data_IF_031585847081
#
_entry.id   IF_031585847081
#
_cell.length_a   1.000
_cell.length_b   1.000
_cell.length_c   1.000
_cell.angle_alpha   90.00
_cell.angle_beta   90.00
_cell.angle_gamma   90.00
#
_symmetry.space_group_name_H-M   'P 1'
#
loop_
_entity.id
_entity.type
_entity.pdbx_description
1 polymer ?
#
# COMPACT_ATOMS: atom_id res chain seq x y z
N UNK A 1 -9.93 -32.02 53.41
CA UNK A 1 -10.06 -30.29 53.54
C UNK A 1 -8.63 -29.47 52.83
N UNK A 2 -7.45 -30.40 53.02
CA UNK A 2 -6.78 -29.42 52.37
C UNK A 2 -6.67 -29.98 50.59
N UNK A 3 -6.55 -30.70 50.23
CA UNK A 3 -6.92 -31.45 49.14
C UNK A 3 -8.24 -30.73 48.00
N UNK A 4 -9.26 -30.15 48.68
CA UNK A 4 -10.47 -29.44 48.07
C UNK A 4 -9.77 -27.98 48.04
N UNK A 5 -8.80 -27.28 48.93
CA UNK A 5 -8.28 -25.85 48.98
C UNK A 5 -7.09 -25.79 47.86
N UNK A 6 -6.40 -27.19 47.57
CA UNK A 6 -5.40 -27.08 46.43
C UNK A 6 -6.09 -27.07 45.02
N UNK A 7 -6.95 -28.13 45.04
CA UNK A 7 -7.69 -28.37 43.82
C UNK A 7 -7.94 -26.66 42.91
N UNK A 8 -8.89 -26.17 44.16
CA UNK A 8 -9.84 -24.63 44.07
C UNK A 8 -9.05 -23.28 43.96
N UNK A 9 -7.92 -23.59 44.52
CA UNK A 9 -6.47 -22.76 43.88
C UNK A 9 -6.00 -22.61 42.68
N UNK A 10 -5.37 -24.35 42.18
CA UNK A 10 -5.56 -24.58 40.71
C UNK A 10 -6.61 -23.88 39.70
N UNK A 11 -7.68 -24.54 39.90
CA UNK A 11 -8.20 -23.70 38.93
C UNK A 11 -8.84 -22.12 38.67
N UNK A 12 -8.57 -21.52 40.16
CA UNK A 12 -8.11 -20.13 40.26
C UNK A 12 -7.04 -19.64 39.04
N UNK A 13 -6.27 -19.89 39.60
CA UNK A 13 -4.98 -19.92 38.87
C UNK A 13 -4.67 -19.93 37.11
N UNK A 14 -5.22 -21.24 36.63
CA UNK A 14 -5.78 -21.30 35.42
C UNK A 14 -6.63 -20.66 34.81
N UNK A 15 -7.36 -20.27 35.80
CA UNK A 15 -8.56 -19.09 35.30
C UNK A 15 -7.89 -17.38 35.01
N UNK A 16 -7.10 -17.00 35.87
CA UNK A 16 -6.41 -15.84 36.14
C UNK A 16 -5.33 -15.97 34.91
N UNK A 17 -4.66 -16.98 34.57
CA UNK A 17 -3.75 -16.57 33.61
C UNK A 17 -4.08 -16.61 32.18
N UNK A 18 -5.24 -16.76 31.54
CA UNK A 18 -5.63 -16.78 30.25
C UNK A 18 -6.40 -15.43 30.15
N UNK A 19 -5.82 -14.29 30.87
CA UNK A 19 -6.48 -12.85 30.38
C UNK A 19 -5.09 -12.21 30.99
N UNK A 20 -4.02 -12.32 31.06
CA UNK A 20 -2.89 -11.17 31.07
C UNK A 20 -2.33 -11.21 30.07
N UNK A 21 -2.34 -10.12 29.78
CA UNK A 21 -1.54 -9.96 28.35
C UNK A 21 0.15 -9.96 28.95
N UNK A 22 0.45 -10.86 27.78
CA UNK A 22 2.06 -10.97 27.79
C UNK A 22 3.04 -10.22 27.93
N UNK A 23 3.09 -9.28 29.01
CA UNK A 23 4.07 -8.22 29.20
C UNK A 23 5.07 -9.24 29.68
N UNK A 24 6.37 -9.50 29.00
CA UNK A 24 7.74 -9.89 29.52
C UNK A 24 8.33 -9.34 30.06
N UNK A 25 8.27 -9.57 31.69
CA UNK A 25 9.02 -9.09 32.42
C UNK A 25 10.28 -9.67 32.22
N UNK A 26 11.35 -9.14 31.60
CA UNK A 26 12.74 -9.40 31.78
C UNK A 26 13.42 -8.95 33.16
N UNK A 27 12.73 -10.13 34.19
CA UNK A 27 14.35 -10.27 35.32
C UNK A 27 15.10 -11.02 35.15
N UNK A 28 16.07 -10.40 34.62
CA UNK A 28 17.20 -11.20 35.28
C UNK A 28 18.47 -10.05 36.00
N UNK A 29 18.91 -10.40 37.07
CA UNK A 29 19.95 -10.22 37.78
C UNK A 29 20.83 -8.89 37.48
N UNK A 30 21.38 -8.21 38.55
CA UNK A 30 22.75 -6.93 38.86
C UNK A 30 23.51 -8.02 38.29
N UNK A 31 24.04 -8.16 36.61
CA UNK A 31 25.38 -7.45 36.89
C UNK A 31 25.36 -6.64 36.38
N UNK A 32 26.78 -5.88 36.99
CA UNK A 32 26.62 -4.35 36.13
C UNK A 32 27.30 -5.05 34.42
N UNK A 33 26.28 -4.59 33.65
CA UNK A 33 26.44 -4.76 32.11
C UNK A 33 27.97 -3.64 32.00
N UNK A 34 28.68 -4.32 31.36
CA UNK A 34 29.56 -3.75 30.48
C UNK A 34 28.99 -3.56 29.34
N UNK A 35 28.49 -2.09 28.72
CA UNK A 35 27.47 -1.71 27.65
C UNK A 35 28.18 -2.83 26.30
N UNK A 36 27.15 -3.06 25.81
CA UNK A 36 27.18 -3.91 24.47
C UNK A 36 27.18 -3.64 23.18
N UNK A 37 28.01 -3.88 22.23
CA UNK A 37 27.87 -3.42 21.35
C UNK A 37 26.84 -3.66 20.28
N UNK A 38 26.74 -2.80 19.00
CA UNK A 38 25.28 -3.25 17.88
C UNK A 38 25.05 -4.72 18.01
N UNK A 39 26.56 -5.16 17.73
CA UNK A 39 26.43 -6.68 17.31
C UNK A 39 26.32 -7.50 18.53
N UNK A 40 27.07 -6.67 19.26
CA UNK A 40 26.73 -7.48 20.88
C UNK A 40 24.78 -7.40 21.23
N UNK A 41 24.19 -6.49 21.12
CA UNK A 41 22.74 -6.60 20.80
C UNK A 41 22.07 -8.10 19.87
N UNK A 42 22.37 -7.69 18.92
CA UNK A 42 22.09 -8.38 17.91
C UNK A 42 22.48 -10.14 18.17
N UNK A 43 23.52 -10.19 18.62
CA UNK A 43 23.93 -11.45 18.72
C UNK A 43 23.48 -12.11 20.30
N UNK A 44 23.17 -11.57 20.95
CA UNK A 44 22.16 -11.82 22.58
C UNK A 44 20.58 -12.16 22.07
N UNK A 45 20.36 -11.46 21.03
CA UNK A 45 18.94 -11.72 20.44
C UNK A 45 18.43 -12.83 19.95
N UNK A 46 17.47 -14.08 20.73
CA UNK A 46 16.78 -14.75 20.42
C UNK A 46 16.05 -14.53 19.24
N UNK A 47 15.37 -13.53 18.58
CA UNK A 47 14.84 -12.90 17.50
C UNK A 47 15.84 -12.40 16.20
N UNK A 48 16.88 -12.44 16.15
CA UNK A 48 18.14 -12.19 15.01
C UNK A 48 18.96 -13.12 14.87
N UNK A 49 18.56 -14.17 14.83
CA UNK A 49 19.82 -15.43 15.17
C UNK A 49 20.22 -15.39 13.80
N UNK A 50 19.11 -15.17 12.29
CA UNK A 50 19.22 -15.03 10.58
C UNK A 50 20.31 -14.25 10.98
N UNK A 51 19.54 -12.42 10.77
CA UNK A 51 20.48 -11.52 10.94
C UNK A 51 22.25 -11.83 11.16
N UNK A 52 22.37 -12.06 12.79
CA UNK A 52 23.43 -12.63 13.21
C UNK A 52 24.36 -13.51 12.71
N UNK A 53 23.36 -14.76 11.24
CA UNK A 53 24.40 -15.76 11.04
C UNK A 53 24.95 -14.70 9.45
N UNK A 54 23.94 -13.54 9.12
CA UNK A 54 24.34 -13.30 7.59
C UNK A 54 25.57 -12.08 7.81
N UNK A 55 25.28 -11.19 9.34
CA UNK A 55 26.71 -10.46 9.76
C UNK A 55 27.68 -11.10 9.58
N UNK A 56 27.65 -12.50 10.37
CA UNK A 56 28.94 -13.59 10.53
C UNK A 56 29.49 -14.07 9.40
N UNK A 57 29.01 -14.82 8.27
CA UNK A 57 28.73 -15.04 6.99
C UNK A 57 29.37 -13.89 6.32
N UNK A 58 29.05 -12.30 6.14
CA UNK A 58 29.71 -11.52 5.74
C UNK A 58 31.21 -11.09 6.02
N UNK A 59 31.31 -11.54 7.26
CA UNK A 59 32.42 -10.52 8.20
C UNK A 59 32.15 -9.40 8.18
N UNK A 60 31.10 -8.98 8.46
CA UNK A 60 31.07 -7.78 8.85
C UNK A 60 31.01 -7.37 10.78
N UNK A 61 31.17 -8.69 11.39
CA UNK A 61 31.27 -8.66 12.99
C UNK A 61 32.44 -7.45 13.50
N UNK A 62 33.62 -7.72 12.81
CA UNK A 62 34.32 -6.58 13.59
C UNK A 62 34.24 -5.66 13.75
N UNK A 63 33.44 -5.16 11.95
CA UNK A 63 33.21 -3.48 12.18
C UNK A 63 31.97 -2.89 12.88
N UNK A 64 31.07 -4.19 13.14
CA UNK A 64 29.66 -3.47 14.24
C UNK A 64 30.34 -3.50 15.54
N UNK A 65 31.21 -4.16 16.21
CA UNK A 65 31.83 -4.27 17.31
C UNK A 65 32.78 -3.67 17.67
N UNK A 66 33.20 -2.65 16.49
CA UNK A 66 34.29 -1.83 16.99
C UNK A 66 33.41 -0.45 17.87
N UNK A 67 34.25 -0.41 19.31
CA UNK A 67 33.91 0.19 20.66
C UNK A 67 33.68 1.63 19.79
N UNK A 68 34.28 2.32 18.77
CA UNK A 68 34.48 3.32 18.32
C UNK A 68 33.58 3.71 17.10
N UNK A 69 32.97 2.91 16.75
CA UNK A 69 31.93 3.23 15.36
C UNK A 69 30.80 3.91 16.39
N UNK A 70 29.91 4.46 15.35
CA UNK A 70 28.59 5.07 15.53
C UNK A 70 27.78 4.85 14.66
N UNK A 71 26.24 3.82 15.05
CA UNK A 71 25.73 3.39 14.08
C UNK A 71 24.52 3.03 14.55
N UNK A 72 23.35 3.19 13.52
CA UNK A 72 22.37 3.00 13.68
C UNK A 72 22.30 1.81 12.93
N UNK A 73 21.72 0.85 13.38
CA UNK A 73 21.14 -0.98 12.73
C UNK A 73 19.74 -0.87 12.83
N UNK A 74 19.40 -1.06 11.69
CA UNK A 74 18.29 -1.42 11.52
C UNK A 74 17.75 -3.00 11.41
N UNK A 75 17.60 -3.59 12.22
CA UNK A 75 17.88 -5.75 12.80
C UNK A 75 16.42 -6.04 12.24
N UNK A 76 16.47 -6.88 11.09
CA UNK A 76 15.32 -7.59 10.58
C UNK A 76 15.18 -8.58 11.61
N UNK A 77 14.14 -8.93 12.24
CA UNK A 77 14.00 -10.25 12.98
C UNK A 77 13.91 -11.53 11.91
N UNK A 78 13.54 -12.70 12.80
CA UNK A 78 13.61 -13.86 12.49
C UNK A 78 12.56 -13.78 11.07
N UNK A 79 11.37 -13.91 11.63
CA UNK A 79 10.11 -13.69 11.00
C UNK A 79 10.52 -12.80 9.19
N UNK A 80 10.90 -11.29 9.32
CA UNK A 80 11.01 -10.82 8.47
C UNK A 80 12.37 -11.18 7.37
N UNK A 81 12.93 -12.22 8.11
CA UNK A 81 14.20 -13.11 7.13
C UNK A 81 12.83 -14.51 6.59
N UNK A 82 12.16 -15.00 7.41
CA UNK A 82 11.11 -16.15 6.87
C UNK A 82 10.30 -15.69 5.46
N UNK A 83 9.86 -14.71 5.65
CA UNK A 83 8.96 -13.98 5.21
C UNK A 83 9.60 -13.49 3.56
N UNK A 84 10.35 -12.61 3.35
CA UNK A 84 11.77 -12.46 2.72
C UNK A 84 12.23 -13.89 1.31
N UNK A 85 12.54 -15.02 2.44
CA UNK A 85 12.74 -15.99 1.96
C UNK A 85 11.70 -16.76 1.12
N UNK A 86 10.83 -17.29 1.47
CA UNK A 86 9.44 -17.44 1.32
C UNK A 86 8.92 -16.72 -0.23
N UNK A 87 8.74 -15.55 0.12
CA UNK A 87 8.44 -15.16 -1.15
C UNK A 87 9.62 -15.04 -2.25
N UNK A 88 10.80 -15.16 -2.48
CA UNK A 88 11.91 -15.71 -3.34
C UNK A 88 11.84 -16.61 -3.79
N UNK A 89 11.46 -17.91 -2.91
CA UNK A 89 11.58 -19.19 -3.21
C UNK A 89 12.99 -19.96 -2.99
N UNK A 90 13.51 -19.17 -1.87
CA UNK A 90 14.86 -19.22 -1.84
C UNK A 90 15.08 -19.82 -0.04
N UNK A 91 16.60 -20.25 -0.03
CA UNK A 91 16.80 -20.86 1.04
C UNK A 91 17.62 -20.07 2.22
N UNK A 92 17.76 -19.90 3.35
CA UNK A 92 18.76 -19.23 4.33
C UNK A 92 20.14 -19.37 3.88
N UNK A 93 20.55 -20.44 3.91
CA UNK A 93 22.27 -20.52 2.83
C UNK A 93 22.67 -20.25 1.21
N UNK A 94 21.43 -19.84 0.78
CA UNK A 94 21.53 -19.86 -0.21
C UNK A 94 21.70 -17.98 -0.59
N UNK A 95 20.57 -17.10 0.36
CA UNK A 95 21.10 -15.88 0.99
C UNK A 95 21.94 -15.62 1.69
N UNK A 96 22.64 -16.50 2.36
CA UNK A 96 24.29 -16.34 3.41
C UNK A 96 25.02 -16.67 2.16
N UNK A 97 24.86 -16.82 1.17
CA UNK A 97 25.96 -17.18 -0.15
C UNK A 97 25.86 -16.46 -1.36
N UNK A 98 24.97 -15.53 -1.01
CA UNK A 98 24.65 -14.43 -2.15
C UNK A 98 25.83 -13.37 -2.53
N UNK A 99 25.90 -13.02 -3.60
CA UNK A 99 26.74 -11.85 -3.40
C UNK A 99 26.50 -10.99 -3.12
N UNK A 100 25.39 -9.96 -2.62
CA UNK A 100 24.64 -9.39 -3.02
C UNK A 100 24.35 -8.85 -1.38
N UNK A 101 25.03 -10.29 -0.44
CA UNK A 101 24.65 -10.42 1.31
C UNK A 101 25.08 -8.74 2.04
N UNK A 102 26.68 -8.71 1.52
CA UNK A 102 27.36 -7.74 2.32
C UNK A 102 26.32 -5.40 1.95
N UNK A 103 25.73 -6.01 0.38
CA UNK A 103 25.22 -4.80 -0.07
C UNK A 103 23.57 -4.68 0.60
N UNK A 104 23.23 -5.81 1.09
CA UNK A 104 22.04 -5.93 1.59
C UNK A 104 22.00 -5.31 2.95
N UNK A 105 23.18 -6.12 4.14
CA UNK A 105 23.06 -5.97 5.57
C UNK A 105 23.61 -4.32 5.74
N UNK A 106 24.61 -4.07 4.61
CA UNK A 106 25.02 -2.50 4.58
C UNK A 106 24.28 -1.33 4.31
N UNK A 107 23.20 -1.70 3.83
CA UNK A 107 21.55 -1.04 3.23
C UNK A 107 21.03 -0.66 4.58
N UNK A 108 20.77 -1.42 5.89
CA UNK A 108 20.37 -1.50 6.98
C UNK A 108 21.10 -0.68 8.03
N UNK A 109 22.26 -0.29 7.29
CA UNK A 109 23.11 0.93 9.09
C UNK A 109 23.18 1.96 8.24
N UNK A 110 23.29 2.63 9.07
CA UNK A 110 23.09 4.14 8.92
C UNK A 110 25.06 4.65 9.85
N UNK A 111 25.30 5.40 9.15
CA UNK A 111 26.20 6.61 10.05
C UNK A 111 26.05 7.34 11.04
N UNK A 112 26.56 7.55 12.40
CA UNK A 112 25.59 7.65 13.24
C UNK A 112 24.42 7.81 14.10
N UNK A 113 23.96 7.97 15.28
CA UNK A 113 23.09 7.24 16.26
C UNK A 113 21.68 8.14 15.82
N UNK A 114 21.05 7.28 15.26
CA UNK A 114 19.69 8.52 15.11
C UNK A 114 18.41 7.33 15.69
N UNK A 115 17.77 8.24 16.44
CA UNK A 115 16.57 7.46 17.66
C UNK A 115 15.21 7.82 17.19
N UNK A 116 14.71 7.07 17.24
CA UNK A 116 13.07 7.03 16.76
C UNK A 116 12.23 8.18 17.24
N UNK A 117 12.99 9.09 18.14
CA UNK A 117 12.41 10.03 18.47
C UNK A 117 12.63 11.70 17.46
N UNK A 118 13.92 11.35 17.38
CA UNK A 118 14.70 11.88 15.79
C UNK A 118 14.37 11.86 14.20
N UNK A 119 13.55 10.70 14.08
CA UNK A 119 12.93 10.61 12.81
C UNK A 119 11.89 11.69 12.53
N UNK A 120 11.79 12.45 11.23
CA UNK A 120 10.39 12.95 11.08
C UNK A 120 9.63 12.22 9.35
N UNK A 121 8.35 12.19 10.14
CA UNK A 121 7.70 11.87 8.47
C UNK A 121 8.14 12.52 7.32
N UNK A 122 8.61 11.56 6.35
CA UNK A 122 8.80 11.79 5.07
C UNK A 122 10.63 12.20 4.85
N UNK A 123 11.26 11.72 5.94
CA UNK A 123 12.61 11.62 5.48
C UNK A 123 13.67 11.13 5.20
N UNK A 124 14.01 11.00 3.95
CA UNK A 124 14.89 10.48 2.84
C UNK A 124 16.80 10.77 3.51
N UNK A 125 16.57 9.53 4.49
CA UNK A 125 18.38 9.22 4.57
C UNK A 125 19.34 8.80 3.67
N UNK A 126 20.72 8.92 3.53
CA UNK A 126 21.55 7.61 2.78
C UNK A 126 22.21 6.44 3.69
N UNK A 127 21.62 4.85 3.37
CA UNK A 127 22.50 4.34 4.54
C UNK A 127 23.98 4.11 3.94
N UNK A 128 25.09 3.24 4.87
CA UNK A 128 26.14 2.88 4.63
C UNK A 128 26.09 1.98 2.69
N UNK A 129 25.59 1.67 2.62
CA UNK A 129 25.12 0.96 1.08
C UNK A 129 24.15 2.43 0.42
N UNK A 130 25.08 3.01 -0.25
CA UNK A 130 24.35 4.11 -1.14
C UNK A 130 23.95 4.08 -2.74
N UNK A 131 23.34 3.06 -2.58
CA UNK A 131 22.88 2.13 -3.69
C UNK A 131 21.36 2.74 -3.87
N UNK A 132 20.81 2.71 -2.81
CA UNK A 132 19.24 3.74 -2.91
C UNK A 132 19.50 4.22 -1.30
N UNK A 133 18.17 5.14 -1.10
CA UNK A 133 18.10 5.90 -0.22
C UNK A 133 17.05 4.96 0.86
N UNK A 134 17.24 5.43 1.96
CA UNK A 134 15.57 5.10 2.89
C UNK A 134 14.92 6.30 3.13
N UNK A 135 13.45 5.70 2.96
CA UNK A 135 12.69 6.41 3.15
C UNK A 135 11.72 6.36 4.58
N UNK A 136 11.67 6.77 5.38
CA UNK A 136 11.42 7.27 6.79
C UNK A 136 9.69 7.72 6.98
N UNK A 137 8.70 7.00 7.95
CA UNK A 137 7.77 7.34 7.52
C UNK A 137 7.28 7.04 9.28
N UNK A 138 6.47 8.22 9.84
CA UNK A 138 6.18 8.05 11.13
C UNK A 138 4.74 8.12 11.25
N UNK A 139 3.97 7.26 11.47
CA UNK A 139 2.48 7.64 11.73
C UNK A 139 1.73 8.30 12.35
N UNK A 140 0.36 8.56 12.80
CA UNK A 140 -0.30 9.67 13.60
C UNK A 140 -0.34 8.70 14.82
N UNK A 141 -0.24 7.57 15.06
CA UNK A 141 -0.20 6.48 16.01
C UNK A 141 1.05 6.34 16.00
N UNK A 142 1.84 7.19 17.03
CA UNK A 142 3.58 7.17 16.11
C UNK A 142 3.89 5.73 16.41
N UNK A 143 4.04 5.11 15.01
CA UNK A 143 4.84 4.07 14.41
C UNK A 143 5.85 4.53 13.38
N UNK A 144 6.81 3.85 13.36
CA UNK A 144 8.09 4.22 12.59
C UNK A 144 8.09 3.18 11.59
N UNK A 145 8.16 3.51 10.29
CA UNK A 145 8.66 2.46 9.18
C UNK A 145 10.05 2.97 8.53
N UNK A 146 11.00 2.08 8.36
CA UNK A 146 12.02 2.25 7.26
C UNK A 146 11.39 1.50 5.86
N UNK A 147 11.41 2.73 4.60
CA UNK A 147 10.69 2.26 3.39
C UNK A 147 9.71 1.21 3.92
N UNK A 148 9.42 -0.01 3.54
CA UNK A 148 8.08 -0.83 4.04
C UNK A 148 7.60 -1.63 5.15
N UNK A 149 9.30 -1.74 6.04
CA UNK A 149 9.30 -2.02 7.28
C UNK A 149 8.87 -1.64 8.56
N UNK A 150 7.97 -1.95 9.40
CA UNK A 150 7.87 -1.52 10.76
C UNK A 150 8.46 -1.55 11.45
N UNK A 151 9.17 -0.73 12.48
CA UNK A 151 9.91 -0.64 13.48
C UNK A 151 8.56 -1.46 14.94
N UNK A 152 9.51 -2.83 15.37
CA UNK A 152 8.87 -3.50 16.39
C UNK A 152 9.52 -2.89 17.79
N UNK A 153 10.64 -2.81 17.62
CA UNK A 153 11.66 -2.38 18.98
C UNK A 153 12.17 -1.19 18.51
N UNK A 154 12.20 -0.13 19.00
CA UNK A 154 13.17 1.44 18.80
C UNK A 154 14.05 1.28 19.70
N UNK A 155 15.04 2.12 19.82
CA UNK A 155 16.06 2.38 21.14
C UNK A 155 16.13 1.64 21.66
N UNK A 156 16.67 0.33 21.04
CA UNK A 156 17.74 -0.22 21.92
C UNK A 156 19.42 -0.14 22.00
N UNK A 157 19.91 0.91 23.35
CA UNK A 157 20.58 1.21 23.50
C UNK A 157 22.27 -0.09 23.32
N UNK A 158 23.41 0.72 22.10
CA UNK A 158 24.19 0.19 22.56
C UNK A 158 25.37 1.51 23.04
N UNK A 159 26.50 0.45 23.08
CA UNK A 159 28.08 1.57 23.16
C UNK A 159 28.64 2.37 22.10
N UNK A 160 28.22 1.45 20.77
CA UNK A 160 28.70 2.37 19.44
C UNK A 160 27.54 2.28 18.85
N UNK A 161 26.06 2.44 19.59
CA UNK A 161 25.05 3.16 18.34
C UNK A 161 23.97 2.58 19.38
N UNK A 162 22.90 2.44 18.22
CA UNK A 162 21.09 2.37 18.66
C UNK A 162 21.16 1.04 17.53
N UNK A 163 20.35 0.30 17.91
CA UNK A 163 19.60 -0.91 17.42
C UNK A 163 18.03 -0.52 17.36
N UNK A 164 17.08 -0.70 15.91
CA UNK A 164 15.64 -0.44 15.76
C UNK A 164 15.33 -1.70 15.79
N UNK A 165 14.51 -2.98 15.57
CA UNK A 165 14.29 -4.13 15.63
C UNK A 165 13.01 -3.95 14.33
N UNK A 166 12.94 -4.31 13.14
CA UNK A 166 12.14 -4.36 12.11
C UNK A 166 11.59 -5.52 11.53
N UNK A 167 10.34 -5.33 11.07
CA UNK A 167 9.32 -6.55 10.67
C UNK A 167 9.75 -7.19 9.05
N UNK A 168 10.36 -6.69 8.86
CA UNK A 168 10.85 -6.54 7.25
C UNK A 168 12.56 -6.60 6.53
N UNK A 169 13.12 -7.24 5.78
CA UNK A 169 14.17 -7.00 4.88
C UNK A 169 14.04 -6.26 4.14
N UNK A 170 15.38 -4.75 4.01
CA UNK A 170 15.21 -3.69 3.12
C UNK A 170 16.35 -4.30 2.23
N UNK A 171 15.78 -4.05 1.05
CA UNK A 171 16.35 -3.94 -0.44
C UNK A 171 16.53 -2.78 -1.06
N UNK A 172 17.90 -2.74 -1.76
CA UNK A 172 18.14 -1.54 -2.22
C UNK A 172 17.61 -1.83 -3.56
N UNK A 173 16.28 -1.98 -3.78
CA UNK A 173 15.25 -1.85 -4.91
C UNK A 173 14.93 -0.05 -5.57
N UNK A 174 14.95 0.23 -6.77
CA UNK A 174 14.21 1.39 -7.37
C UNK A 174 12.96 1.09 -7.59
N UNK A 175 11.97 1.52 -6.08
CA UNK A 175 10.73 1.64 -5.85
C UNK A 175 9.89 2.84 -6.80
N UNK A 176 8.57 2.17 -7.17
CA UNK A 176 7.73 3.37 -7.71
C UNK A 176 7.65 4.95 -7.24
N UNK A 177 8.15 4.50 -5.69
CA UNK A 177 8.45 5.69 -4.74
C UNK A 177 9.21 6.65 -5.20
N UNK A 178 10.41 5.83 -5.54
CA UNK A 178 11.96 6.38 -6.03
C UNK A 178 12.25 7.06 -7.61
N UNK A 179 10.98 6.12 -8.36
CA UNK A 179 10.83 6.72 -9.85
C UNK A 179 9.88 7.93 -9.73
N UNK A 180 9.34 7.89 -8.29
CA UNK A 180 8.41 9.79 -8.59
C UNK A 180 9.26 10.61 -7.96
N UNK A 181 9.94 10.19 -6.80
CA UNK A 181 11.60 11.26 -6.85
C UNK A 181 12.49 11.36 -7.60
N UNK A 182 13.07 10.96 -7.87
CA UNK A 182 13.58 10.75 -8.79
C UNK A 182 13.58 11.50 -10.32
N UNK A 183 11.97 11.53 -10.84
CA UNK A 183 11.65 12.10 -11.68
C UNK A 183 10.92 13.44 -11.51
N UNK A 184 10.94 13.53 -10.03
CA UNK A 184 10.71 15.25 -10.00
C UNK A 184 9.22 15.46 -9.42
N UNK A 185 8.55 14.21 -9.50
CA UNK A 185 6.41 14.60 -9.33
C UNK A 185 6.91 14.91 -7.26
N UNK A 186 7.53 16.19 -7.34
CA UNK A 186 7.49 16.79 -5.80
C UNK A 186 6.37 17.09 -5.06
N UNK A 187 5.37 17.12 -5.74
CA UNK A 187 3.86 17.47 -5.42
C UNK A 187 3.17 16.43 -4.80
N UNK A 188 3.13 15.28 -5.61
CA UNK A 188 2.86 14.09 -5.27
C UNK A 188 3.75 13.27 -4.27
N UNK A 189 4.98 13.19 -4.26
CA UNK A 189 5.61 12.75 -2.92
C UNK A 189 5.14 13.59 -1.75
N UNK A 190 4.83 14.53 -1.91
CA UNK A 190 4.30 15.43 -0.20
C UNK A 190 3.36 14.95 0.14
N UNK A 191 2.38 14.81 -1.30
CA UNK A 191 0.83 13.97 -1.16
C UNK A 191 1.08 13.07 -0.51
N UNK A 192 1.70 11.60 -0.59
CA UNK A 192 2.05 10.80 -0.42
C UNK A 192 2.86 10.64 1.20
N UNK A 193 3.56 11.27 1.19
CA UNK A 193 4.02 11.38 2.90
C UNK A 193 3.41 12.35 3.39
N UNK A 194 2.10 13.03 3.03
CA UNK A 194 1.43 13.62 4.24
C UNK A 194 0.13 12.64 4.58
N UNK A 195 -0.11 11.84 3.01
CA UNK A 195 -0.86 10.33 3.72
C UNK A 195 -0.20 9.42 3.85
N UNK A 196 0.85 9.66 4.62
CA UNK A 196 1.61 8.51 5.04
C UNK A 196 1.32 6.91 4.38
N UNK A 197 1.88 7.21 2.89
CA UNK A 197 1.54 5.74 1.77
C UNK A 197 2.93 5.31 1.57
N UNK A 198 3.77 6.06 1.77
CA UNK A 198 5.58 5.61 1.59
C UNK A 198 5.64 4.07 1.92
N UNK A 199 5.10 3.51 2.78
CA UNK A 199 5.47 2.21 3.30
C UNK A 199 4.59 0.96 2.52
N UNK A 200 3.81 1.66 2.05
CA UNK A 200 2.95 0.41 0.95
C UNK A 200 3.87 0.53 -1.04
N UNK A 201 4.68 1.92 -0.78
CA UNK A 201 5.13 1.97 -2.45
C UNK A 201 6.59 2.03 -2.33
N UNK A 202 6.85 1.37 -0.98
CA UNK A 202 8.19 0.94 -1.16
C UNK A 202 8.17 -0.14 -0.52
N UNK A 203 7.51 -1.04 -0.33
CA UNK A 203 7.13 -2.70 -0.33
C UNK A 203 7.97 -3.48 -1.91
N UNK A 204 8.88 -4.10 -1.56
CA UNK A 204 9.45 -4.43 -3.04
C UNK A 204 9.18 -5.74 -3.77
N UNK A 205 7.91 -6.54 -2.78
CA UNK A 205 7.23 -7.57 -2.92
C UNK A 205 6.10 -7.36 -3.56
N UNK A 206 5.89 -6.06 -4.09
CA UNK A 206 4.47 -6.02 -3.93
C UNK A 206 4.70 -5.50 -6.06
N UNK A 207 3.71 -5.77 -6.38
CA UNK A 207 3.77 -5.43 -8.35
C UNK A 207 2.67 -4.48 -8.12
N UNK A 208 2.72 -2.81 -8.55
CA UNK A 208 2.22 -2.10 -8.60
C UNK A 208 1.53 -1.39 -9.78
N UNK A 209 0.83 -0.62 -10.51
CA UNK A 209 1.40 0.12 -11.58
C UNK A 209 0.66 1.50 -10.73
N UNK A 210 1.35 3.15 -10.37
CA UNK A 210 1.16 3.79 -10.38
C UNK A 210 0.99 5.33 -11.51
N UNK A 211 -0.43 5.49 -11.54
CA UNK A 211 -0.89 6.54 -12.15
C UNK A 211 -0.47 7.83 -11.76
N UNK A 212 1.13 8.70 -12.16
CA UNK A 212 1.38 9.29 -11.14
C UNK A 212 1.22 11.05 -11.72
N UNK A 213 0.49 11.87 -11.13
CA UNK A 213 -0.13 12.97 -11.53
C UNK A 213 0.91 13.91 -12.08
N UNK A 214 1.39 14.66 -12.41
CA UNK A 214 2.51 16.01 -12.62
C UNK A 214 2.11 16.87 -11.76
N UNK A 215 2.95 17.85 -11.44
CA UNK A 215 3.07 19.18 -10.48
C UNK A 215 1.96 19.60 -10.71
N UNK A 216 1.86 19.98 -12.48
CA UNK A 216 0.95 20.96 -13.16
C UNK A 216 -0.63 20.44 -13.22
N UNK A 217 -0.72 19.00 -13.07
CA UNK A 217 -1.80 18.32 -12.76
C UNK A 217 -2.49 18.85 -11.40
N UNK A 218 -1.44 18.78 -10.23
CA UNK A 218 -1.45 19.17 -8.78
C UNK A 218 -2.58 21.05 -9.15
N UNK A 219 -1.42 21.54 -9.91
CA UNK A 219 -1.74 23.22 -9.98
C UNK A 219 -3.19 23.36 -10.42
N UNK A 220 -3.31 22.31 -11.77
CA UNK A 220 -4.86 23.02 -12.45
C UNK A 220 -5.56 22.55 -11.89
N UNK A 221 -5.85 20.85 -10.74
CA UNK A 221 -6.69 20.25 -10.31
C UNK A 221 -6.96 21.88 -8.96
N UNK A 222 -6.09 22.38 -7.62
CA UNK A 222 -6.37 23.35 -6.96
C UNK A 222 -6.82 24.52 -7.84
N UNK A 223 -6.89 25.10 -8.75
CA UNK A 223 -7.08 25.98 -9.42
C UNK A 223 -8.31 26.13 -9.82
N UNK A 224 -8.71 24.91 -10.17
CA UNK A 224 -10.34 24.45 -10.93
C UNK A 224 -10.85 24.24 -9.75
N UNK A 225 -10.57 23.61 -8.76
CA UNK A 225 -11.36 23.51 -7.51
C UNK A 225 -11.00 24.88 -6.53
N UNK A 226 -10.88 26.10 -6.50
CA UNK A 226 -10.78 26.91 -5.66
C UNK A 226 -10.28 26.84 -4.31
N UNK A 227 -9.35 25.57 -4.13
CA UNK A 227 -8.93 24.97 -2.76
C UNK A 227 -7.31 25.88 -2.75
N UNK A 228 -6.89 25.41 -1.65
CA UNK A 228 -5.43 25.77 -1.68
C UNK A 228 -4.71 24.50 -1.15
N UNK A 229 -3.06 24.37 -2.18
CA UNK A 229 -2.52 23.04 -1.65
C UNK A 229 -2.86 22.84 -0.12
N UNK A 230 -2.59 23.34 0.66
CA UNK A 230 -2.74 22.88 1.98
C UNK A 230 -4.47 22.43 2.69
N UNK A 231 -5.28 22.79 2.04
CA UNK A 231 -6.70 22.25 1.95
C UNK A 231 -6.93 20.82 1.81
N UNK A 232 -6.00 20.41 0.41
CA UNK A 232 -5.54 19.47 -0.38
C UNK A 232 -5.14 18.35 0.29
N UNK A 233 -4.05 19.12 0.87
CA UNK A 233 -2.89 18.23 1.67
C UNK A 233 -3.62 17.54 3.03
N UNK A 234 -4.22 18.36 3.72
CA UNK A 234 -5.13 18.50 4.59
C UNK A 234 -6.72 17.33 4.88
N UNK A 235 -6.51 17.45 3.48
CA UNK A 235 -8.16 16.77 3.16
C UNK A 235 -7.83 15.13 3.85
N UNK A 236 -9.39 14.49 4.81
CA UNK A 236 -9.36 13.44 5.19
C UNK A 236 -9.32 12.32 4.05
N UNK A 237 -10.14 13.10 2.44
CA UNK A 237 -9.80 12.18 1.20
C UNK A 237 -8.16 12.18 0.19
N UNK A 238 -7.24 12.41 0.95
CA UNK A 238 -5.97 12.58 0.69
C UNK A 238 -5.36 11.27 0.27
N UNK A 239 -5.77 10.01 0.92
CA UNK A 239 -4.79 8.99 1.04
C UNK A 239 -6.12 8.54 0.29
N UNK A 240 -7.38 8.59 0.23
CA UNK A 240 -8.35 7.37 -0.93
C UNK A 240 -8.31 7.90 -2.22
N UNK A 241 -7.98 9.14 -2.14
CA UNK A 241 -7.24 9.75 -4.04
C UNK A 241 -6.32 9.13 -4.46
N UNK A 242 -5.60 9.15 -3.53
CA UNK A 242 -3.91 8.83 -4.20
C UNK A 242 -3.85 7.02 -4.18
N UNK A 243 -4.49 6.59 -3.15
CA UNK A 243 -5.32 5.30 -3.60
C UNK A 243 -5.85 4.84 -5.20
N UNK A 244 -6.30 5.35 -5.39
CA UNK A 244 -7.48 5.72 -6.61
C UNK A 244 -6.67 5.98 -8.11
N UNK A 245 -5.02 6.20 -7.68
CA UNK A 245 -4.27 6.25 -8.67
C UNK A 245 -3.26 5.21 -8.34
N UNK A 246 -3.61 4.20 -8.20
CA UNK A 246 -2.44 2.71 -7.92
C UNK A 246 -3.61 1.29 -8.11
N UNK A 247 -2.94 0.56 -9.11
CA UNK A 247 -3.29 -0.72 -9.20
C UNK A 247 -2.42 -1.33 -8.29
N UNK A 248 -3.15 -2.77 -7.67
CA UNK A 248 -2.26 -3.80 -7.12
C UNK A 248 -2.39 -5.08 -8.32
N UNK A 249 -1.25 -4.60 -9.80
CA UNK A 249 -0.28 -5.25 -10.29
C UNK A 249 0.26 -4.70 -11.31
N UNK A 250 1.54 -4.70 -12.03
CA UNK A 250 2.01 -4.34 -12.84
C UNK A 250 1.32 -4.41 -14.41
N UNK A 251 1.51 -3.54 -14.73
CA UNK A 251 0.42 -3.11 -16.63
C UNK A 251 1.55 -1.93 -16.94
N UNK A 252 1.75 -2.74 -17.90
CA UNK A 252 2.76 -1.53 -19.07
C UNK A 252 1.76 -1.21 -20.23
N UNK A 253 2.22 -0.40 -21.03
CA UNK A 253 1.24 0.29 -22.14
C UNK A 253 0.68 -0.52 -23.00
N UNK A 254 1.83 -1.77 -23.34
CA UNK A 254 1.73 -2.44 -24.05
C UNK A 254 0.20 -3.90 -23.63
N UNK A 255 0.34 -3.79 -22.62
CA UNK A 255 -0.85 -4.54 -21.93
C UNK A 255 -2.14 -4.39 -22.13
N UNK A 256 -2.02 -2.99 -22.31
CA UNK A 256 -3.28 -2.27 -21.90
C UNK A 256 -4.66 -2.78 -23.15
N UNK A 257 -5.68 -2.44 -22.07
CA UNK A 257 -6.78 -3.26 -22.82
C UNK A 257 -8.25 -1.72 -22.47
N UNK A 258 -8.94 -1.86 -23.01
CA UNK A 258 -9.71 -0.70 -23.27
C UNK A 258 -11.17 -1.33 -22.24
N UNK A 259 -11.53 -0.33 -20.87
CA UNK A 259 -11.89 -1.00 -20.06
C UNK A 259 -11.70 -0.64 -19.07
N UNK A 260 -12.71 -0.86 -17.46
CA UNK A 260 -12.59 -0.46 -16.67
C UNK A 260 -11.34 -1.98 -15.64
N UNK A 261 -10.84 -0.84 -14.50
CA UNK A 261 -10.03 -1.76 -14.31
C UNK A 261 -9.75 -1.10 -12.56
N UNK A 262 -10.13 -1.98 -11.40
CA UNK A 262 -10.11 -1.68 -10.20
C UNK A 262 -8.89 -0.83 -9.85
N UNK A 263 -9.08 0.02 -8.99
CA UNK A 263 -7.94 0.85 -8.60
C UNK A 263 -7.86 0.09 -6.88
N UNK A 264 -6.35 0.41 -6.07
CA UNK A 264 -6.81 -0.03 -4.13
C UNK A 264 -7.23 0.72 -4.04
N UNK A 265 -8.20 1.82 -4.18
CA UNK A 265 -9.29 2.46 -3.30
C UNK A 265 -10.10 1.14 -3.65
N UNK A 266 -10.24 0.15 -4.87
CA UNK A 266 -11.77 -0.61 -4.65
C UNK A 266 -12.43 0.02 -5.67
N UNK A 267 -12.40 1.31 -6.42
CA UNK A 267 -13.28 2.13 -7.38
C UNK A 267 -12.45 1.76 -8.71
N UNK A 268 -12.99 1.86 -9.77
CA UNK A 268 -12.64 1.27 -10.87
C UNK A 268 -12.27 2.56 -11.56
N UNK A 269 -11.23 2.69 -12.75
CA UNK A 269 -10.60 3.55 -13.54
C UNK A 269 -11.32 3.18 -14.77
N UNK A 270 -11.61 3.99 -15.60
CA UNK A 270 -11.58 3.84 -17.34
C UNK A 270 -10.22 3.60 -17.96
N UNK A 271 -9.88 3.26 -18.72
CA UNK A 271 -8.59 3.09 -19.37
C UNK A 271 -9.39 2.81 -21.14
N UNK A 272 -9.00 3.97 -21.72
CA UNK A 272 -9.23 4.18 -23.23
C UNK A 272 -7.91 4.94 -23.62
N UNK A 273 -7.95 3.41 -25.01
CA UNK A 273 -6.47 3.77 -25.69
C UNK A 273 -7.14 4.34 -27.39
N UNK A 274 -8.67 4.78 -27.87
CA UNK A 274 -8.89 4.51 -28.59
C UNK A 274 -8.36 5.89 -29.34
N UNK A 275 -7.52 6.63 -28.50
CA UNK A 275 -6.94 7.60 -29.41
C UNK A 275 -5.63 8.67 -28.08
N UNK A 276 -5.03 7.75 -27.89
CA UNK A 276 -3.83 7.98 -26.96
C UNK A 276 -4.31 7.27 -25.71
N UNK A 277 -3.44 6.68 -24.64
CA UNK A 277 -4.08 6.11 -23.71
C UNK A 277 -4.64 7.58 -22.42
N UNK A 278 -5.46 6.93 -22.06
CA UNK A 278 -6.36 8.07 -21.26
C UNK A 278 -6.67 6.81 -19.98
N UNK A 279 -6.52 7.57 -18.32
CA UNK A 279 -7.13 7.16 -17.34
C UNK A 279 -8.14 7.76 -17.13
N UNK A 280 -9.12 7.75 -17.27
CA UNK A 280 -10.52 8.64 -17.05
C UNK A 280 -10.14 9.48 -18.20
N UNK A 281 -9.70 10.96 -17.96
CA UNK A 281 -10.09 11.79 -18.47
C UNK A 281 -8.77 12.58 -18.54
N UNK A 282 -7.91 11.87 -18.13
CA UNK A 282 -5.92 12.04 -17.87
C UNK A 282 -5.54 11.64 -18.75
N UNK A 283 -4.47 12.23 -19.52
CA UNK A 283 -3.77 11.26 -20.67
C UNK A 283 -2.44 11.14 -19.99
N UNK A 284 -2.05 9.51 -20.74
CA UNK A 284 -0.57 9.39 -19.55
C UNK A 284 0.02 10.38 -21.16
N UNK A 285 1.59 11.00 -20.27
CA UNK A 285 1.95 11.87 -20.80
C UNK A 285 3.61 11.28 -21.21
N UNK A 286 3.65 10.34 -20.04
CA UNK A 286 4.79 9.34 -20.47
C UNK A 286 4.21 8.03 -19.33
N UNK A 287 4.31 7.09 -20.19
CA UNK A 287 4.37 6.07 -19.98
C UNK A 287 5.27 4.91 -20.06
N UNK A 288 5.51 3.74 -19.29
CA UNK A 288 6.63 2.69 -18.89
C UNK A 288 7.67 2.98 -18.36
N UNK A 289 7.70 4.21 -17.15
CA UNK A 289 8.97 3.63 -16.44
C UNK A 289 9.07 3.08 -15.14
N UNK A 290 10.38 1.96 -15.49
CA UNK A 290 10.02 1.09 -14.79
C UNK A 290 10.85 1.18 -13.02
N UNK A 291 10.39 0.08 -12.25
CA UNK A 291 10.56 0.27 -11.06
C UNK A 291 10.46 -1.13 -10.97
N UNK A 292 11.70 -1.64 -9.54
CA UNK A 292 11.89 -3.00 -9.92
C UNK A 292 10.53 -3.24 -8.71
N UNK A 293 9.64 -2.81 -7.90
CA UNK A 293 8.30 -3.12 -7.46
C UNK A 293 6.82 -2.45 -8.70
N UNK A 294 6.89 -2.33 -9.76
CA UNK A 294 5.84 -2.50 -11.16
C UNK A 294 6.45 -1.11 -11.52
N UNK A 295 5.90 -0.23 -12.26
CA UNK A 295 5.48 1.01 -13.11
C UNK A 295 4.90 1.93 -12.67
N UNK A 296 5.56 3.42 -13.37
CA UNK A 296 4.94 4.74 -13.28
C UNK A 296 4.05 4.72 -14.37
N UNK A 297 3.31 5.76 -14.66
CA UNK A 297 2.57 6.53 -15.80
C UNK A 297 2.64 7.77 -15.47
N UNK A 298 3.32 8.37 -16.11
CA UNK A 298 2.92 10.12 -15.72
C UNK A 298 1.97 10.45 -16.39
N UNK A 299 0.91 11.11 -15.45
CA UNK A 299 -0.71 11.66 -16.07
C UNK A 299 -0.37 12.78 -16.07
N UNK A 300 -1.39 13.99 -16.53
CA UNK A 300 -1.78 15.40 -16.70
C UNK A 300 -2.92 16.02 -16.17
N UNK A 301 -3.46 14.91 -14.96
CA UNK A 301 -5.09 15.32 -14.05
C UNK A 301 -4.79 14.38 -12.82
N UNK A 302 -5.31 15.07 -11.74
CA UNK A 302 -5.06 14.24 -10.20
C UNK A 302 -7.00 13.54 -11.18
N UNK A 303 -6.56 11.53 -10.97
CA UNK A 303 -7.86 10.95 -10.77
C UNK A 303 -8.64 11.24 -9.35
N UNK A 304 -9.83 11.71 -9.19
CA UNK A 304 -10.80 11.69 -7.80
C UNK A 304 -11.54 11.16 -8.16
N UNK A 305 -12.06 9.99 -7.43
CA UNK A 305 -13.40 8.85 -7.28
C UNK A 305 -14.33 9.40 -7.21
N UNK A 306 -15.22 9.16 -7.84
CA UNK A 306 -16.95 9.72 -8.57
C UNK A 306 -16.45 10.85 -8.91
N UNK A 307 -15.35 11.49 -9.66
CA UNK A 307 -15.52 12.41 -10.60
C UNK A 307 -15.37 12.19 -12.04
N UNK A 308 -14.61 10.74 -12.06
CA UNK A 308 -15.13 10.36 -13.31
C UNK A 308 -15.93 10.96 -14.11
N UNK A 309 -15.63 11.81 -14.87
CA UNK A 309 -16.57 12.76 -15.03
C UNK A 309 -17.99 11.64 -16.00
N UNK A 310 -19.12 12.46 -15.57
CA UNK A 310 -20.51 11.84 -16.34
C UNK A 310 -20.24 12.55 -17.40
N UNK A 311 -19.35 13.56 -17.60
CA UNK A 311 -19.15 13.63 -19.47
C UNK A 311 -18.18 12.53 -19.90
N UNK A 312 -17.49 11.97 -19.55
CA UNK A 312 -16.76 10.87 -20.05
C UNK A 312 -17.17 9.27 -19.79
N UNK A 313 -18.41 9.29 -19.28
CA UNK A 313 -19.64 7.95 -19.60
C UNK A 313 -20.40 8.98 -20.94
N UNK A 314 -19.73 9.02 -21.94
CA UNK A 314 -19.76 8.92 -23.32
C UNK A 314 -20.50 7.03 -23.17
N UNK A 315 -20.48 6.43 -22.31
CA UNK A 315 -21.00 4.56 -22.12
C UNK A 315 -22.21 5.75 -22.76
N UNK A 316 -22.83 5.69 -23.94
CA UNK A 316 -24.11 4.74 -24.55
C UNK A 316 -25.23 4.86 -23.29
N UNK A 317 -25.44 6.55 -23.19
CA UNK A 317 -26.61 6.30 -21.90
C UNK A 317 -27.82 6.51 -22.28
N UNK A 318 -28.90 5.89 -21.67
CA UNK A 318 -29.92 5.56 -22.08
C UNK A 318 -31.00 6.39 -21.20
N UNK A 319 -31.68 6.84 -21.21
CA UNK A 319 -33.14 8.06 -20.66
C UNK A 319 -33.94 6.73 -20.57
N UNK A 320 -34.63 6.43 -18.90
CA UNK A 320 -35.56 5.70 -18.34
C UNK A 320 -36.63 6.10 -17.71
N UNK A 321 -37.52 5.98 -18.30
CA UNK A 321 -38.74 6.85 -17.71
C UNK A 321 -40.48 5.36 -17.19
N UNK A 322 -40.97 6.13 -16.44
CA UNK A 322 -40.49 6.56 -14.90
C UNK A 322 -39.13 6.36 -14.45
N UNK A 323 -38.77 7.15 -13.87
CA UNK A 323 -37.34 7.48 -13.19
C UNK A 323 -37.62 8.23 -11.39
N UNK A 324 -37.77 8.08 -10.79
CA UNK A 324 -38.13 6.99 -9.61
C UNK A 324 -38.89 5.94 -10.36
N UNK A 325 -39.19 4.74 -10.26
CA UNK A 325 -40.18 3.51 -11.23
C UNK A 325 -41.29 2.45 -9.68
N UNK A 326 -42.77 1.82 -9.86
CA UNK A 326 -42.67 1.09 -9.22
C UNK A 326 -42.86 -0.31 -10.01
N UNK A 327 -43.11 -0.70 -10.83
CA UNK A 327 -43.79 -1.73 -12.22
C UNK A 327 -42.79 -1.79 -13.55
N UNK A 328 -42.84 -0.62 -14.02
CA UNK A 328 -42.68 -0.70 -15.71
C UNK A 328 -41.16 0.62 -15.88
N UNK A 329 -40.37 0.31 -16.15
CA UNK A 329 -39.43 1.18 -17.32
C UNK A 329 -39.61 1.20 -18.54
N UNK A 330 -39.58 2.70 -19.20
CA UNK A 330 -39.50 2.68 -20.81
C UNK A 330 -38.06 3.34 -21.04
N UNK A 331 -38.00 2.49 -21.90
CA UNK A 331 -36.54 2.49 -22.28
C UNK A 331 -36.32 3.76 -23.76
N UNK A 332 -35.18 5.31 -23.88
CA UNK A 332 -35.68 5.89 -24.95
C UNK A 332 -34.77 5.56 -26.39
N UNK A 333 -35.11 5.15 -27.62
CA UNK A 333 -34.08 4.72 -28.46
C UNK A 333 -33.91 3.00 -28.48
N UNK A 334 -34.53 2.61 -27.60
CA UNK A 334 -34.54 0.71 -28.00
C UNK A 334 -35.76 0.34 -27.84
N UNK A 335 -35.71 -1.18 -29.01
CA UNK A 335 -36.64 -1.71 -28.97
C UNK A 335 -36.82 -3.11 -29.12
N UNK A 336 -36.74 -3.73 -28.39
CA UNK A 336 -36.74 -5.37 -28.72
C UNK A 336 -35.48 -5.56 -28.01
N UNK A 337 -34.83 -5.19 -27.58
CA UNK A 337 -33.22 -5.57 -27.37
C UNK A 337 -32.64 -6.37 -25.89
N UNK A 338 -31.52 -6.95 -25.60
CA UNK A 338 -31.67 -7.52 -24.35
C UNK A 338 -31.01 -6.74 -23.67
N UNK A 339 -31.39 -6.99 -22.75
CA UNK A 339 -30.85 -6.31 -21.34
C UNK A 339 -30.56 -7.06 -20.03
N UNK A 340 -29.66 -6.33 -19.23
CA UNK A 340 -29.34 -7.01 -17.61
C UNK A 340 -29.44 -5.83 -16.50
N UNK A 341 -30.10 -6.32 -15.67
CA UNK A 341 -29.82 -5.19 -14.25
C UNK A 341 -29.25 -5.86 -13.18
N UNK A 342 -28.62 -5.01 -12.54
CA UNK A 342 -27.49 -5.35 -11.43
C UNK A 342 -28.50 -4.61 -10.60
N UNK A 343 -28.14 -4.44 -8.54
CA UNK A 343 -28.33 -3.90 -8.02
C UNK A 343 -27.24 -3.26 -7.47
N UNK A 344 -27.88 -2.19 -6.34
CA UNK A 344 -26.34 -1.41 -6.16
C UNK A 344 -25.14 -2.21 -5.50
N UNK A 345 -25.58 -3.71 -5.09
CA UNK A 345 -23.97 -4.08 -4.94
C UNK A 345 -23.67 -5.17 -5.89
N UNK A 346 -24.10 -4.63 -7.23
CA UNK A 346 -23.16 -5.64 -8.40
C UNK A 346 -23.61 -6.75 -8.45
N UNK A 347 -25.00 -7.00 -7.72
CA UNK A 347 -25.14 -8.75 -8.28
C UNK A 347 -26.38 -8.52 -9.55
N UNK A 348 -26.64 -8.97 -10.39
CA UNK A 348 -27.15 -9.63 -11.24
C UNK A 348 -28.72 -10.21 -10.99
N UNK A 349 -29.24 -9.36 -11.20
CA UNK A 349 -31.20 -9.26 -10.75
C UNK A 349 -31.99 -9.58 -11.45
N UNK A 350 -31.66 -9.32 -13.21
CA UNK A 350 -32.78 -9.83 -14.23
C UNK A 350 -31.82 -9.89 -15.02
N UNK A 351 -32.29 -10.50 -16.09
CA UNK A 351 -31.79 -10.72 -17.34
C UNK A 351 -32.63 -11.14 -18.36
N UNK A 352 -33.23 -10.17 -19.92
CA UNK A 352 -34.04 -10.67 -20.42
C UNK A 352 -34.03 -9.98 -21.73
N UNK A 353 -34.67 -10.23 -22.36
CA UNK A 353 -35.16 -9.38 -23.58
C UNK A 353 -36.56 -8.37 -23.40
N UNK A 354 -36.23 -6.66 -23.65
CA UNK A 354 -37.23 -6.12 -23.35
C UNK A 354 -38.81 -6.01 -24.27
N UNK A 355 -39.53 -6.02 -24.05
CA UNK A 355 -40.84 -5.84 -25.03
C UNK A 355 -41.33 -4.47 -25.96
N UNK A 356 -40.77 -4.44 -26.64
CA UNK A 356 -40.94 -2.81 -27.58
C UNK A 356 -39.99 -2.50 -26.70
N UNK A 357 -40.70 -0.90 -26.42
CA UNK A 357 -39.56 -0.15 -25.14
C UNK A 357 -39.58 -0.63 -23.89
N UNK A 358 -40.11 -1.96 -23.59
CA UNK A 358 -40.39 -1.43 -22.03
C UNK A 358 -39.99 -2.65 -21.39
N UNK A 359 -39.22 -2.80 -20.15
CA UNK A 359 -39.17 -3.75 -19.20
C UNK A 359 -39.82 -3.59 -17.65
N UNK A 360 -39.84 -4.83 -16.81
CA UNK A 360 -40.85 -5.23 -15.88
C UNK A 360 -39.98 -5.35 -14.81
N UNK A 361 -40.06 -4.43 -13.76
CA UNK A 361 -39.31 -4.30 -12.69
C UNK A 361 -40.09 -4.44 -11.52
N UNK A 362 -41.31 -4.80 -11.65
CA UNK A 362 -42.38 -4.98 -10.41
C UNK A 362 -41.65 -6.02 -9.19
N UNK A 363 -40.92 -7.11 -9.91
CA UNK A 363 -40.45 -8.06 -9.03
C UNK A 363 -39.21 -7.78 -8.23
N UNK A 364 -38.55 -6.31 -8.96
CA UNK A 364 -37.28 -6.00 -7.79
C UNK A 364 -37.43 -5.62 -6.89
N UNK A 365 -36.86 -5.52 -5.89
CA UNK A 365 -37.44 -4.97 -4.22
C UNK A 365 -36.95 -3.48 -4.60
N UNK A 366 -37.27 -2.56 -3.46
CA UNK A 366 -36.88 -1.21 -3.48
C UNK A 366 -35.72 -1.31 -3.52
N UNK A 367 -35.17 -0.19 -3.95
CA UNK A 367 -33.67 0.40 -4.14
C UNK A 367 -33.15 1.20 -5.19
N UNK A 368 -32.00 1.07 -5.62
CA UNK A 368 -31.14 1.46 -7.12
C UNK A 368 -30.41 0.52 -7.10
N UNK A 369 -30.72 0.51 -9.03
CA UNK A 369 -30.71 -0.54 -9.93
C UNK A 369 -29.98 0.30 -11.13
N UNK A 370 -28.76 -0.60 -11.64
CA UNK A 370 -27.86 -0.20 -13.14
C UNK A 370 -28.95 -0.88 -14.11
N UNK A 371 -28.97 -0.23 -15.25
CA UNK A 371 -29.97 -1.00 -16.54
C UNK A 371 -28.44 -1.34 -17.33
N UNK A 372 -28.55 -2.22 -18.50
CA UNK A 372 -27.29 -2.24 -19.33
C UNK A 372 -28.24 -2.80 -20.26
N UNK A 373 -28.13 -2.45 -21.29
CA UNK A 373 -28.80 -2.87 -22.96
C UNK A 373 -27.55 -3.11 -23.46
N UNK A 374 -27.52 -4.09 -24.29
CA UNK A 374 -26.09 -4.55 -25.66
C UNK A 374 -27.03 -4.53 -26.69
N UNK A 375 -26.37 -3.61 -27.92
CA UNK A 375 -26.49 -3.85 -28.88
C UNK A 375 -25.13 -4.08 -29.93
N UNK A 376 -25.03 -5.61 -30.06
CA UNK A 376 -23.70 -5.95 -30.99
C UNK A 376 -22.48 -6.05 -29.75
N UNK A 377 -21.89 -4.79 -30.71
CA UNK A 377 -20.53 -4.40 -30.21
C UNK A 377 -20.67 -3.35 -28.68
N UNK A 378 -21.68 -2.81 -28.53
CA UNK A 378 -21.92 -1.37 -27.61
C UNK A 378 -22.84 -1.36 -26.60
N UNK A 379 -22.07 -1.33 -25.32
CA UNK A 379 -22.89 -1.78 -24.09
C UNK A 379 -23.74 -0.30 -23.52
N UNK A 380 -24.83 -0.13 -23.71
CA UNK A 380 -25.73 1.32 -23.04
C UNK A 380 -26.24 1.21 -21.76
N UNK A 381 -25.97 2.23 -20.77
CA UNK A 381 -26.47 2.18 -19.75
C UNK A 381 -27.20 2.79 -19.25
N UNK A 382 -28.23 3.13 -17.95
CA UNK A 382 -29.08 3.44 -17.28
C UNK A 382 -29.01 3.83 -15.79
N UNK A 383 -29.21 4.71 -15.11
CA UNK A 383 -29.48 4.20 -13.71
C UNK A 383 -31.14 4.77 -13.22
N UNK A 384 -31.66 3.89 -12.68
CA UNK A 384 -33.21 4.31 -11.78
C UNK A 384 -33.32 3.62 -10.67
N UNK A 385 -34.53 4.30 -9.81
CA UNK A 385 -34.89 4.01 -8.63
C UNK A 385 -36.27 2.94 -8.57
N UNK A 386 -36.24 1.76 -7.94
CA UNK A 386 -37.62 1.03 -7.76
C UNK A 386 -38.14 1.47 -6.09
N UNK A 387 -39.48 2.22 -6.53
CA UNK A 387 -40.16 2.55 -4.95
C UNK A 387 -40.81 1.51 -5.24
#
# INVERSE_FOLDING_TARGET
MIELKLNIMKTILSKTMKNVSLTLALAMMGVTAFGQTVYGVISNSPNHTTLKAAIDAAGLQPTLDDPMGDFTVFAPDNDAFSTLLDSLGITAPALLASADLDDILTYHVLAGTVNAADIMNGDIVTPLNAMNTLKLTVTLTPEVFINHAKVDVADISATNGVVHSIDAVLLADETVADVAIDNGFSTLVTAVVEARLLPALTNPLLELTVFAPSNMAFTTYITNSGISEADLLASPALANILLYHVLGMEVMSNDLTNGLVTTLNGADVLVDITSGVMINDAAVTLADVDADNGVVHAIDKILVPGTASVENLEMNQIAVYPNPTTSLIKVENFENAEYKIVNAAGMLVQNDKMNLNTINVETLDNGMYYLFIMDGEKTFTSQFIKE
#
